data_IF_292146547479
#
_entry.id   IF_292146547479
#
_cell.length_a   1.000
_cell.length_b   1.000
_cell.length_c   1.000
_cell.angle_alpha   90.00
_cell.angle_beta   90.00
_cell.angle_gamma   90.00
#
_symmetry.space_group_name_H-M   'P 1'
#
loop_
_entity.id
_entity.type
_entity.pdbx_description
1 polymer ?
#
# COMPACT_ATOMS: atom_id res chain seq x y z
N UNK A 1 -14.66 18.20 -8.22
CA UNK A 1 -13.14 17.69 -8.95
C UNK A 1 -14.41 17.17 -10.30
N UNK A 2 -13.56 16.83 -11.67
CA UNK A 2 -14.53 16.39 -12.49
C UNK A 2 -15.48 15.38 -12.62
N UNK A 3 -15.06 14.16 -12.00
CA UNK A 3 -16.48 13.35 -11.62
C UNK A 3 -17.65 14.45 -11.09
N UNK A 4 -17.59 14.88 -9.96
CA UNK A 4 -18.69 16.08 -9.23
C UNK A 4 -19.72 16.37 -10.69
N UNK A 5 -18.66 17.16 -11.41
CA UNK A 5 -19.74 17.29 -12.79
C UNK A 5 -20.24 16.74 -13.35
N UNK A 6 -19.65 15.66 -13.83
CA UNK A 6 -20.14 14.44 -14.46
C UNK A 6 -21.22 13.35 -13.90
N UNK A 7 -21.05 13.30 -12.75
CA UNK A 7 -22.10 12.50 -12.11
C UNK A 7 -23.58 13.38 -11.96
N UNK A 8 -23.59 14.96 -12.22
CA UNK A 8 -24.89 15.75 -12.06
C UNK A 8 -25.06 15.84 -13.55
N UNK A 9 -24.35 15.64 -14.98
CA UNK A 9 -24.80 15.81 -15.81
C UNK A 9 -25.64 14.33 -16.51
N UNK A 10 -25.00 12.81 -15.99
CA UNK A 10 -25.39 11.46 -15.99
C UNK A 10 -26.27 10.87 -14.52
N UNK A 11 -26.91 11.58 -14.00
CA UNK A 11 -27.91 10.84 -12.74
C UNK A 11 -28.36 9.54 -13.05
N UNK A 12 -28.69 9.04 -14.11
CA UNK A 12 -28.92 7.72 -14.23
C UNK A 12 -27.74 6.66 -14.77
N UNK A 13 -26.71 7.36 -14.86
CA UNK A 13 -25.19 6.82 -14.49
C UNK A 13 -24.85 6.45 -13.19
N UNK A 14 -24.07 5.41 -13.22
CA UNK A 14 -23.43 5.01 -11.81
C UNK A 14 -21.69 5.04 -11.75
N UNK A 15 -21.47 5.77 -11.23
CA UNK A 15 -20.36 6.18 -11.14
C UNK A 15 -19.19 5.38 -9.41
N UNK A 16 -17.90 4.75 -9.76
CA UNK A 16 -17.06 4.45 -9.16
C UNK A 16 -15.59 5.14 -8.72
N UNK A 17 -15.53 5.36 -7.64
CA UNK A 17 -14.11 6.22 -7.47
C UNK A 17 -13.41 5.53 -6.44
N UNK A 18 -11.81 5.27 -7.08
CA UNK A 18 -10.95 4.43 -6.05
C UNK A 18 -10.22 6.15 -5.31
N UNK A 19 -9.99 5.61 -4.22
CA UNK A 19 -9.08 6.06 -2.93
C UNK A 19 -9.66 7.76 -2.59
N UNK A 20 -10.99 8.09 -3.36
CA UNK A 20 -11.76 9.16 -3.24
C UNK A 20 -12.83 8.72 -2.24
N UNK A 21 -12.94 10.14 -1.42
CA UNK A 21 -14.15 9.85 -0.35
C UNK A 21 -14.78 11.50 0.29
N UNK A 22 -14.45 12.42 -1.38
CA UNK A 22 -14.70 13.77 -1.51
C UNK A 22 -15.77 13.69 -1.97
N UNK A 23 -16.45 12.78 -2.83
CA UNK A 23 -17.51 13.01 -3.87
C UNK A 23 -18.84 13.15 -3.01
N UNK A 24 -19.91 14.10 -2.52
CA UNK A 24 -21.47 13.71 -2.19
C UNK A 24 -21.96 13.58 -3.53
N UNK A 25 -22.45 12.50 -3.79
CA UNK A 25 -23.35 12.57 -4.77
C UNK A 25 -24.10 10.94 -4.72
N UNK A 26 -25.21 10.96 -4.92
CA UNK A 26 -26.01 9.39 -4.84
C UNK A 26 -25.74 8.41 -5.95
N UNK A 27 -25.19 8.95 -6.77
CA UNK A 27 -24.78 7.81 -8.19
C UNK A 27 -23.32 7.55 -8.14
N UNK A 28 -22.41 8.00 -6.63
CA UNK A 28 -21.03 8.16 -7.00
C UNK A 28 -20.37 6.74 -5.33
N UNK A 29 -19.91 5.49 -5.70
CA UNK A 29 -19.66 5.12 -4.73
C UNK A 29 -18.22 5.28 -4.59
N UNK A 30 -17.68 5.51 -3.77
CA UNK A 30 -16.16 6.00 -3.21
C UNK A 30 -15.87 4.49 -2.97
N UNK A 31 -14.85 4.06 -3.50
CA UNK A 31 -13.99 3.00 -2.79
C UNK A 31 -12.67 3.25 -2.34
N UNK A 32 -12.78 3.43 -0.88
CA UNK A 32 -11.79 3.39 0.36
C UNK A 32 -10.65 2.18 0.61
N UNK A 33 -9.54 2.29 0.95
CA UNK A 33 -9.35 1.05 1.65
C UNK A 33 -8.53 1.95 2.77
N UNK A 34 -8.03 0.69 3.69
CA UNK A 34 -7.48 0.55 4.95
C UNK A 34 -6.21 0.27 5.06
N UNK A 35 -5.38 1.33 3.84
CA UNK A 35 -3.63 1.20 3.61
C UNK A 35 -2.94 0.74 4.68
N UNK A 36 -3.52 1.81 5.72
CA UNK A 36 -2.37 1.42 7.08
C UNK A 36 -2.44 0.20 7.72
N UNK A 37 -3.47 -0.76 7.48
CA UNK A 37 -3.64 -2.34 8.05
C UNK A 37 -2.81 -3.13 7.03
N UNK A 38 -2.67 -3.43 5.61
CA UNK A 38 -2.15 -3.77 5.18
C UNK A 38 -0.46 -3.74 5.04
N UNK A 39 -0.10 -2.44 4.94
CA UNK A 39 1.03 -1.50 5.07
C UNK A 39 1.96 -1.98 6.88
N UNK A 40 0.67 -2.56 7.55
CA UNK A 40 1.36 -2.88 9.11
C UNK A 40 2.12 -4.24 9.16
N UNK A 41 1.01 -4.90 7.94
CA UNK A 41 1.48 -6.64 7.75
C UNK A 41 2.74 -6.68 7.20
N UNK A 42 3.04 -5.94 5.82
CA UNK A 42 4.33 -5.61 5.35
C UNK A 42 5.45 -4.93 6.36
N UNK A 43 5.25 -4.14 7.33
CA UNK A 43 6.18 -3.67 8.00
C UNK A 43 6.44 -4.54 9.22
N UNK A 44 5.43 -5.62 9.56
CA UNK A 44 5.94 -7.27 10.31
C UNK A 44 6.84 -8.04 9.65
N UNK A 45 6.63 -8.45 8.33
CA UNK A 45 7.58 -9.34 7.60
C UNK A 45 8.80 -8.46 7.47
N UNK A 46 8.61 -6.93 7.05
CA UNK A 46 10.12 -6.44 7.00
C UNK A 46 10.92 -6.62 8.06
N UNK A 47 10.55 -6.52 9.48
CA UNK A 47 11.32 -6.16 10.88
C UNK A 47 11.72 -7.79 10.78
N UNK A 48 11.06 -8.98 10.43
CA UNK A 48 11.35 -10.30 10.45
C UNK A 48 12.44 -10.83 9.41
N UNK A 49 12.18 -10.04 8.61
CA UNK A 49 13.07 -10.74 7.54
C UNK A 49 14.22 -9.97 7.80
N UNK A 50 14.61 -8.20 8.05
CA UNK A 50 15.60 -7.39 8.22
C UNK A 50 17.33 -8.12 9.17
N UNK A 51 17.74 -8.03 8.57
CA UNK A 51 19.16 -8.34 9.52
C UNK A 51 19.53 -7.61 10.08
N UNK A 52 20.19 -6.32 9.25
CA UNK A 52 20.41 -4.82 10.08
C UNK A 52 19.77 -4.32 10.81
N UNK A 53 18.28 -4.43 10.54
CA UNK A 53 17.29 -3.44 11.06
C UNK A 53 17.27 -2.28 11.00
N UNK A 54 17.72 -1.60 9.87
CA UNK A 54 17.80 -0.55 8.74
C UNK A 54 16.87 -0.81 8.07
N UNK A 55 15.58 -0.13 7.99
CA UNK A 55 14.69 -0.21 6.82
C UNK A 55 14.15 0.64 6.23
N UNK A 56 13.80 0.57 4.59
CA UNK A 56 13.29 1.85 4.15
C UNK A 56 11.79 1.96 4.20
N UNK A 57 10.95 3.24 3.79
CA UNK A 57 9.89 3.15 3.52
C UNK A 57 10.50 4.54 2.21
N UNK A 58 9.58 4.54 1.16
CA UNK A 58 9.70 5.66 0.10
C UNK A 58 8.21 5.24 -0.44
N UNK A 59 7.92 6.43 -0.29
CA UNK A 59 6.45 6.92 -1.28
C UNK A 59 6.61 7.75 -2.76
N UNK A 60 5.40 7.78 -3.12
CA UNK A 60 5.22 8.17 -4.41
C UNK A 60 4.92 9.99 -4.41
N UNK A 61 3.97 10.77 -3.54
CA UNK A 61 4.21 12.25 -2.95
C UNK A 61 3.83 11.87 -1.50
N UNK A 62 4.01 12.94 -1.27
CA UNK A 62 3.73 13.42 -0.23
C UNK A 62 2.16 13.72 0.34
N UNK A 63 1.15 12.79 0.33
CA UNK A 63 -0.30 13.39 0.54
C UNK A 63 -0.87 12.48 1.33
N UNK A 64 -1.75 12.84 2.15
CA UNK A 64 -2.34 11.84 3.30
C UNK A 64 -2.65 10.19 3.07
N UNK A 65 -3.30 10.36 1.54
CA UNK A 65 -3.13 8.76 1.12
C UNK A 65 -1.88 7.69 1.48
N UNK A 66 -0.46 8.25 0.93
CA UNK A 66 0.68 7.94 0.99
C UNK A 66 1.19 8.06 2.67
N UNK A 67 0.79 8.77 3.35
CA UNK A 67 1.15 8.24 4.93
C UNK A 67 0.33 7.44 5.60
N UNK A 68 -0.70 7.19 4.98
CA UNK A 68 -1.24 6.13 5.82
C UNK A 68 -0.68 4.53 5.74
N UNK A 69 0.12 4.46 4.05
CA UNK A 69 0.85 3.56 3.81
C UNK A 69 1.89 3.68 4.98
N UNK A 70 2.79 4.60 5.08
CA UNK A 70 3.92 5.12 5.87
C UNK A 70 3.44 4.66 7.34
N UNK A 71 2.58 4.73 7.66
CA UNK A 71 2.21 5.12 8.95
C UNK A 71 1.65 3.73 9.86
N UNK A 72 0.89 2.84 8.71
CA UNK A 72 1.01 1.76 8.97
C UNK A 72 2.37 1.01 9.27
N UNK A 73 3.25 0.80 8.03
CA UNK A 73 4.61 0.56 7.90
C UNK A 73 5.18 0.03 9.10
N UNK A 74 5.70 1.67 9.17
CA UNK A 74 5.98 2.05 10.34
C UNK A 74 5.95 1.64 11.89
N UNK A 75 4.14 1.23 12.24
CA UNK A 75 3.76 0.99 13.48
C UNK A 75 4.03 -0.84 13.23
N UNK A 76 3.95 -1.32 12.11
CA UNK A 76 3.88 -2.58 11.84
C UNK A 76 5.54 -3.28 12.34
N UNK A 77 6.44 -2.32 11.59
CA UNK A 77 8.35 -2.63 12.13
C UNK A 77 8.41 -2.48 13.50
N UNK A 78 7.68 -1.11 14.02
CA UNK A 78 8.38 -0.82 15.65
C UNK A 78 7.34 -1.84 16.55
N UNK A 79 6.49 -2.53 15.98
CA UNK A 79 6.14 -3.30 17.17
C UNK A 79 6.33 -4.64 17.37
N UNK A 80 7.10 -5.14 15.75
CA UNK A 80 7.50 -6.21 15.95
C UNK A 80 9.36 -6.33 15.90
N UNK A 81 10.09 -5.03 15.96
CA UNK A 81 11.43 -5.47 16.32
C UNK A 81 11.66 -3.62 17.12
N UNK A 82 11.28 -3.66 18.18
CA UNK A 82 11.92 -1.79 18.29
C UNK A 82 12.71 -1.02 18.01
N UNK A 83 13.90 -1.88 18.13
CA UNK A 83 15.52 -1.34 17.85
C UNK A 83 15.40 -0.81 16.27
N UNK A 84 14.57 -1.39 15.42
CA UNK A 84 14.64 -1.20 13.95
C UNK A 84 14.08 0.26 13.78
N UNK A 85 15.08 0.69 12.33
CA UNK A 85 15.03 2.21 12.20
C UNK A 85 14.42 1.88 10.90
N UNK A 86 13.16 3.09 10.87
CA UNK A 86 12.82 3.55 9.34
C UNK A 86 13.49 4.27 8.87
N UNK A 87 14.10 4.54 7.75
CA UNK A 87 14.18 5.75 7.20
C UNK A 87 12.86 6.43 5.84
N UNK A 88 12.57 7.12 5.93
CA UNK A 88 11.27 7.60 5.38
C UNK A 88 11.30 8.51 4.13
N UNK A 89 11.26 8.60 3.03
CA UNK A 89 11.28 9.59 1.90
C UNK A 89 10.24 9.15 1.35
N UNK A 90 9.95 10.26 0.01
CA UNK A 90 9.08 10.22 -0.93
C UNK A 90 9.61 10.84 -2.41
N UNK A 91 9.07 10.55 -3.57
CA UNK A 91 9.72 10.89 -4.64
C UNK A 91 9.94 12.12 -5.13
N UNK A 92 8.35 12.88 -4.47
CA UNK A 92 7.87 13.98 -4.46
C UNK A 92 7.05 14.62 -3.60
N UNK A 93 7.07 16.16 -3.06
CA UNK A 93 6.57 16.68 -2.52
C UNK A 93 5.11 17.00 -3.40
N UNK A 94 4.25 17.29 -2.29
CA UNK A 94 2.20 17.84 -3.41
C UNK A 94 2.95 19.38 -3.18
N UNK A 95 2.39 20.04 -4.75
CA UNK A 95 1.68 19.32 -5.80
C UNK A 95 2.29 18.12 -6.74
N UNK A 96 3.65 17.75 -6.44
CA UNK A 96 4.21 17.42 -7.75
C UNK A 96 3.71 15.75 -7.60
N UNK A 97 2.75 15.50 -8.51
CA UNK A 97 2.22 14.17 -8.88
C UNK A 97 3.72 13.06 -9.81
N UNK A 98 4.37 13.68 -10.49
CA UNK A 98 5.29 12.81 -10.87
C UNK A 98 6.22 11.67 -10.33
N UNK A 99 6.13 12.15 -9.06
CA UNK A 99 6.48 11.21 -8.51
C UNK A 99 5.90 9.70 -7.98
N UNK A 100 4.90 9.39 -8.66
CA UNK A 100 4.19 8.02 -8.79
C UNK A 100 4.73 7.42 -10.03
N UNK A 101 5.63 8.21 -11.16
CA UNK A 101 6.11 7.67 -12.30
C UNK A 101 7.63 8.21 -12.69
N UNK A 102 8.51 8.41 -11.77
CA UNK A 102 9.71 8.40 -11.71
C UNK A 102 10.77 7.69 -11.32
N UNK A 103 10.97 6.16 -11.94
CA UNK A 103 11.90 5.10 -11.69
C UNK A 103 13.17 5.04 -11.41
N UNK A 104 13.32 6.21 -12.12
CA UNK A 104 14.69 7.22 -11.69
C UNK A 104 15.06 7.51 -10.55
N UNK A 105 14.22 8.34 -10.22
CA UNK A 105 14.64 9.01 -8.99
C UNK A 105 14.35 8.23 -7.39
N UNK A 106 13.48 7.18 -8.05
CA UNK A 106 13.03 6.09 -7.41
C UNK A 106 14.57 5.62 -6.58
N UNK A 107 14.98 4.97 -7.92
CA UNK A 107 15.90 4.26 -7.67
C UNK A 107 17.47 4.83 -7.14
N UNK A 108 17.73 6.22 -7.14
CA UNK A 108 18.35 7.16 -6.43
C UNK A 108 18.98 7.11 -5.06
N UNK A 109 17.16 7.25 -4.51
CA UNK A 109 16.77 7.27 -3.14
C UNK A 109 17.17 6.20 -2.61
N UNK A 110 16.82 5.02 -3.14
CA UNK A 110 16.98 3.50 -2.48
C UNK A 110 18.40 2.96 -2.78
N UNK A 111 19.08 3.12 -3.47
CA UNK A 111 20.59 3.48 -3.77
C UNK A 111 21.55 4.05 -2.55
N UNK A 112 20.71 5.26 -2.20
CA UNK A 112 21.49 6.09 -0.73
C UNK A 112 20.93 5.35 0.40
N UNK A 113 19.81 4.74 0.16
CA UNK A 113 19.20 3.77 1.26
C UNK A 113 20.11 2.61 1.66
N UNK A 114 20.54 1.97 0.52
CA UNK A 114 21.49 0.96 0.69
C UNK A 114 22.59 1.27 1.16
N UNK A 115 23.54 2.55 0.45
CA UNK A 115 24.82 2.79 0.99
C UNK A 115 24.35 3.43 2.56
N UNK A 116 23.71 3.40 3.34
CA UNK A 116 23.42 3.51 4.29
C UNK A 116 23.09 2.13 5.52
N UNK A 117 22.94 1.21 4.55
CA UNK A 117 22.93 -0.15 5.64
C UNK A 117 21.50 -0.60 5.20
N UNK A 118 21.04 -0.25 4.59
CA UNK A 118 18.89 -0.53 4.64
C UNK A 118 19.45 -1.85 4.01
N UNK A 119 18.76 -2.68 4.26
CA UNK A 119 18.31 -4.03 3.65
C UNK A 119 16.77 -4.49 3.51
N UNK A 120 15.74 -3.62 3.81
CA UNK A 120 15.00 -4.00 3.48
C UNK A 120 13.97 -2.52 2.94
N UNK A 121 13.68 -2.57 1.79
CA UNK A 121 12.59 -0.58 1.38
C UNK A 121 11.68 -1.71 1.03
N UNK A 122 10.50 -0.72 1.19
CA UNK A 122 9.17 -0.74 1.17
C UNK A 122 8.42 0.25 0.07
N UNK A 123 8.44 0.09 -1.44
CA UNK A 123 7.71 1.39 -2.02
C UNK A 123 6.45 1.63 -2.47
N UNK A 124 5.31 2.29 -1.49
CA UNK A 124 4.18 3.28 -2.25
C UNK A 124 4.25 3.64 -3.11
N UNK A 125 4.66 3.45 -4.84
CA UNK A 125 4.60 4.33 -5.36
C UNK A 125 4.66 4.54 -6.82
N UNK A 126 3.49 3.63 -7.02
CA UNK A 126 3.04 3.58 -8.34
C UNK A 126 4.50 2.89 -9.56
N UNK A 127 4.40 3.50 -10.74
CA UNK A 127 5.01 3.41 -11.71
C UNK A 127 6.38 3.45 -11.10
N UNK A 128 7.10 4.48 -9.96
CA UNK A 128 8.49 4.69 -9.54
C UNK A 128 8.80 3.75 -8.56
N UNK A 129 8.02 2.27 -8.32
CA UNK A 129 8.29 1.33 -7.60
C UNK A 129 9.64 0.40 -8.20
N UNK A 130 9.32 0.13 -9.57
CA UNK A 130 9.97 -0.24 -10.84
C UNK A 130 11.61 -0.17 -9.84
N UNK A 131 11.99 1.19 -9.70
CA UNK A 131 13.40 2.10 -9.25
C UNK A 131 13.89 1.07 -8.17
N UNK A 132 12.90 0.56 -7.28
CA UNK A 132 13.07 0.11 -5.47
C UNK A 132 13.88 -1.57 -6.36
N UNK A 133 13.12 -1.73 -7.21
CA UNK A 133 13.14 -3.08 -7.55
C UNK A 133 14.97 -3.08 -8.84
N UNK A 134 14.74 -2.32 -9.01
CA UNK A 134 16.26 -2.20 -9.73
C UNK A 134 17.35 -1.96 -8.62
N UNK A 135 17.51 -1.18 -8.37
CA UNK A 135 18.07 -0.94 -7.13
C UNK A 135 18.46 -1.84 -6.30
N UNK A 136 17.62 -2.74 -5.49
CA UNK A 136 18.17 -3.80 -5.23
C UNK A 136 18.64 -5.15 -5.94
N UNK A 137 18.45 -5.36 -7.14
CA UNK A 137 18.68 -6.58 -8.27
C UNK A 137 20.48 -6.08 -8.39
N UNK A 138 20.81 -4.67 -8.47
CA UNK A 138 22.35 -4.13 -8.94
C UNK A 138 22.91 -4.19 -7.77
N UNK A 139 22.23 -3.62 -6.62
CA UNK A 139 22.94 -4.22 -4.97
C UNK A 139 23.38 -5.94 -4.72
N UNK A 140 22.38 -6.51 -5.11
CA UNK A 140 22.74 -8.13 -5.31
C UNK A 140 23.47 -8.48 -6.19
N UNK A 141 23.38 -8.23 -7.61
CA UNK A 141 24.63 -8.51 -8.33
C UNK A 141 26.02 -7.49 -7.84
N UNK A 142 26.11 -6.75 -7.25
CA UNK A 142 27.27 -6.39 -6.29
C UNK A 142 27.82 -6.94 -4.98
N UNK A 143 26.79 -8.12 -4.58
CA UNK A 143 26.98 -9.16 -3.79
C UNK A 143 25.99 -8.58 -1.78
N UNK A 144 25.26 -7.10 -2.33
CA UNK A 144 24.55 -6.76 -1.12
C UNK A 144 22.81 -7.09 -1.31
N UNK A 145 22.90 -7.88 -0.29
CA UNK A 145 21.17 -8.55 -0.24
C UNK A 145 20.41 -7.54 0.50
N UNK A 146 19.58 -7.27 -0.86
CA UNK A 146 18.40 -6.12 -0.05
C UNK A 146 16.90 -6.74 -0.68
N UNK A 147 16.22 -6.90 0.42
CA UNK A 147 14.96 -7.03 -0.19
C UNK A 147 13.95 -6.26 -0.28
N UNK A 148 13.09 -6.14 -1.13
CA UNK A 148 11.93 -4.94 -1.59
C UNK A 148 10.64 -5.68 -1.44
N UNK A 149 10.03 -4.19 -1.23
CA UNK A 149 8.26 -4.93 -0.52
C UNK A 149 7.53 -4.06 -2.02
N UNK A 150 6.62 -4.60 -2.84
CA UNK A 150 5.73 -3.71 -3.87
C UNK A 150 4.74 -3.42 -3.40
N UNK A 151 3.82 -3.11 -3.79
CA UNK A 151 2.25 -2.65 -3.23
C UNK A 151 0.95 -2.47 -4.55
N UNK A 152 0.24 -2.27 -4.07
CA UNK A 152 -1.25 -2.71 -4.85
C UNK A 152 -1.42 -3.69 -5.52
N UNK A 153 -1.19 -4.57 -6.15
CA UNK A 153 -0.72 -5.92 -6.83
C UNK A 153 0.52 -6.94 -6.51
N UNK A 154 -0.27 -8.44 -6.44
CA UNK A 154 1.20 -9.44 -6.32
C UNK A 154 2.29 -8.84 -7.07
N UNK A 155 3.07 -7.86 -7.11
CA UNK A 155 3.97 -7.71 -8.39
C UNK A 155 5.26 -8.74 -8.32
N UNK A 156 5.07 -10.40 -7.43
CA UNK A 156 6.18 -11.03 -7.75
C UNK A 156 5.77 -11.37 -9.39
N UNK A 157 4.40 -11.55 -9.68
CA UNK A 157 3.91 -12.70 -10.53
C UNK A 157 4.79 -11.86 -12.10
N UNK A 158 4.23 -10.40 -11.53
CA UNK A 158 5.15 -9.33 -13.01
C UNK A 158 6.48 -9.51 -13.32
N UNK A 159 7.08 -9.25 -12.01
CA UNK A 159 8.63 -9.25 -12.05
C UNK A 159 9.01 -10.18 -12.50
N UNK A 160 10.35 -9.42 -13.31
CA UNK A 160 11.58 -10.25 -13.63
C UNK A 160 12.18 -11.38 -12.99
N UNK A 161 12.29 -12.36 -13.41
CA UNK A 161 13.73 -13.92 -13.13
C UNK A 161 14.59 -13.07 -11.84
N UNK A 162 15.03 -12.00 -12.21
CA UNK A 162 16.12 -11.49 -11.59
C UNK A 162 15.64 -10.58 -10.54
N UNK A 163 14.53 -9.93 -10.52
CA UNK A 163 13.91 -8.78 -9.23
C UNK A 163 13.34 -9.86 -8.47
N UNK A 164 12.43 -11.23 -8.69
CA UNK A 164 11.68 -12.33 -8.13
C UNK A 164 12.80 -12.24 -6.89
N UNK A 165 13.93 -12.60 -6.97
CA UNK A 165 14.89 -12.80 -6.27
C UNK A 165 15.36 -12.29 -4.51
N UNK A 166 14.67 -11.29 -4.95
CA UNK A 166 14.38 -9.81 -4.41
C UNK A 166 13.42 -9.19 -3.80
N UNK A 167 12.12 -9.57 -3.95
CA UNK A 167 11.16 -9.05 -3.61
C UNK A 167 10.68 -10.24 -2.70
N UNK A 168 10.33 -9.27 -1.04
CA UNK A 168 9.94 -10.40 -0.23
C UNK A 168 8.83 -10.25 -0.12
N UNK A 169 7.44 -9.47 -0.58
CA UNK A 169 6.13 -9.32 -0.49
C UNK A 169 5.63 -8.22 -1.74
N UNK A 170 4.68 -8.14 -1.53
CA UNK A 170 3.64 -6.85 -2.03
C UNK A 170 2.61 -7.21 -0.79
N UNK A 171 2.27 -5.65 -0.98
CA UNK A 171 1.22 -5.22 0.30
C UNK A 171 -0.35 -5.04 -0.71
N UNK A 172 -0.94 -6.22 -0.85
CA UNK A 172 -1.43 -6.15 -1.84
C UNK A 172 -2.99 -5.02 -1.48
N UNK A 173 -3.82 -3.83 -2.09
CA UNK A 173 -4.57 -3.42 -2.47
C UNK A 173 -5.74 -4.25 -3.21
N UNK A 174 -6.76 -4.83 -3.10
CA UNK A 174 -8.05 -5.43 -3.57
C UNK A 174 -9.20 -4.18 -4.64
N UNK A 175 -8.09 -3.48 -5.69
CA UNK A 175 -8.79 -2.64 -6.45
C UNK A 175 -10.14 -3.48 -7.10
N UNK A 176 -9.67 -4.37 -7.79
CA UNK A 176 -10.45 -5.68 -8.43
C UNK A 176 -11.53 -5.84 -7.68
N UNK A 177 -11.09 -6.09 -6.52
CA UNK A 177 -12.65 -7.16 -5.35
C UNK A 177 -13.71 -5.78 -5.19
N UNK A 178 -12.98 -4.60 -5.18
CA UNK A 178 -13.85 -3.43 -5.01
C UNK A 178 -14.71 -3.00 -6.29
N UNK A 179 -13.70 -3.32 -7.92
CA UNK A 179 -14.98 -2.88 -8.86
C UNK A 179 -15.32 -3.46 -9.27
N UNK A 180 -15.37 -5.06 -8.96
CA UNK A 180 -16.30 -6.41 -9.38
C UNK A 180 -17.67 -5.91 -8.34
N UNK A 181 -17.06 -5.55 -7.04
CA UNK A 181 -18.11 -5.30 -5.95
C UNK A 181 -18.79 -4.36 -6.82
N UNK A 182 -18.88 -3.52 -6.72
CA UNK A 182 -19.42 -1.90 -7.44
C UNK A 182 -20.41 -2.24 -8.73
N UNK A 183 -19.71 -3.05 -10.06
CA UNK A 183 -20.23 -4.10 -10.59
C UNK A 183 -21.59 -4.86 -10.63
N UNK A 184 -21.03 -5.89 -10.21
CA UNK A 184 -21.73 -6.90 -9.55
C UNK A 184 -23.53 -6.28 -9.41
N UNK A 185 -23.15 -5.29 -8.27
CA UNK A 185 -24.63 -4.75 -7.45
C UNK A 185 -25.20 -3.96 -8.63
N UNK A 186 -24.60 -3.57 -9.47
CA UNK A 186 -25.05 -2.32 -10.61
C UNK A 186 -26.15 -3.36 -11.31
N UNK A 187 -25.22 -4.39 -11.59
CA UNK A 187 -26.07 -5.47 -12.60
C UNK A 187 -26.92 -6.15 -11.94
N UNK A 188 -27.22 -5.82 -10.64
CA UNK A 188 -28.15 -6.97 -9.80
C UNK A 188 -29.17 -5.40 -9.48
N UNK A 189 -29.20 -4.65 -9.92
CA UNK A 189 -30.12 -3.37 -9.73
C UNK A 189 -30.22 -2.95 -8.14
N UNK A 190 -28.58 -2.84 -7.39
CA UNK A 190 -28.63 -2.59 -6.27
C UNK A 190 -27.39 -1.51 -6.08
N UNK A 191 -27.19 -0.24 -5.31
CA UNK A 191 -26.21 0.32 -5.08
C UNK A 191 -25.18 -0.11 -4.15
N UNK A 192 -23.61 -0.05 -3.81
CA UNK A 192 -23.08 0.01 -2.97
C UNK A 192 -23.06 0.95 -2.04
N UNK A 193 -24.15 1.07 -1.19
CA UNK A 193 -24.70 2.72 0.15
C UNK A 193 -24.00 1.91 1.43
N UNK A 194 -22.53 1.59 1.55
CA UNK A 194 -22.29 2.09 2.89
C UNK A 194 -22.14 3.20 3.27
N UNK A 195 -22.38 3.88 3.79
CA UNK A 195 -22.26 5.29 4.58
C UNK A 195 -20.76 5.48 4.72
N UNK A 196 -19.63 6.27 4.13
CA UNK A 196 -18.81 6.32 4.56
C UNK A 196 -18.50 7.90 5.75
N UNK A 197 -19.64 8.99 4.94
CA UNK A 197 -20.04 9.67 5.82
C UNK A 197 -20.91 10.53 6.17
N UNK A 198 -21.60 9.95 7.06
CA UNK A 198 -23.48 10.51 7.03
C UNK A 198 -23.43 11.40 6.79
N UNK A 199 -22.46 12.77 7.45
CA UNK A 199 -22.55 14.53 7.78
C UNK A 199 -22.24 15.28 6.39
N UNK A 200 -21.45 14.12 5.35
CA UNK A 200 -21.14 14.80 4.36
C UNK A 200 -22.01 14.48 3.14
N UNK A 201 -22.90 13.18 3.46
CA UNK A 201 -23.05 12.37 2.07
C UNK A 201 -22.76 11.96 1.78
N UNK A 202 -21.59 11.51 1.86
CA UNK A 202 -20.55 10.64 1.16
C UNK A 202 -20.59 9.09 1.78
N UNK A 203 -21.32 8.28 0.40
CA UNK A 203 -21.46 7.12 0.06
C UNK A 203 -20.46 6.12 -0.56
N UNK A 204 -20.31 4.56 -0.14
CA UNK A 204 -19.40 3.69 -0.74
C UNK A 204 -19.16 2.79 0.07
N UNK A 205 -17.92 1.94 -0.09
CA UNK A 205 -17.34 0.93 0.71
C UNK A 205 -15.87 1.18 0.95
N UNK A 206 -15.84 0.71 2.49
CA UNK A 206 -14.09 0.48 3.22
C UNK A 206 -13.85 -1.09 3.03
N UNK A 207 -12.54 -1.45 2.28
CA UNK A 207 -12.48 -2.06 1.90
C UNK A 207 -10.75 -2.36 2.98
N UNK A 208 -10.74 -3.44 3.96
CA UNK A 208 -9.62 -3.80 4.54
C UNK A 208 -9.44 -4.75 5.07
N UNK A 209 -8.75 -5.58 6.30
CA UNK A 209 -8.22 -6.91 6.13
C UNK A 209 -9.90 -8.05 6.63
N UNK A 210 -10.75 -7.42 7.13
CA UNK A 210 -11.69 -8.01 7.80
C UNK A 210 -12.41 -9.07 6.64
N UNK A 211 -12.47 -7.81 5.24
CA UNK A 211 -13.28 -7.97 3.90
C UNK A 211 -12.28 -8.52 2.56
N UNK A 212 -10.96 -8.51 2.91
CA UNK A 212 -9.87 -8.89 2.40
C UNK A 212 -9.65 -7.79 1.28
N UNK A 213 -9.57 -6.66 1.57
CA UNK A 213 -9.44 -5.20 0.53
C UNK A 213 -8.46 -5.46 0.63
N UNK A 214 -7.35 -5.29 1.34
CA UNK A 214 -5.86 -4.97 1.86
C UNK A 214 -5.03 -6.74 2.28
N UNK A 215 -3.83 -6.91 2.35
CA UNK A 215 -3.13 -7.75 2.58
C UNK A 215 -1.86 -8.01 1.99
N UNK A 216 -1.14 -9.09 2.49
CA UNK A 216 0.47 -9.31 2.10
C UNK A 216 0.41 -10.51 1.20
N UNK A 217 1.48 -10.53 0.16
CA UNK A 217 1.14 -11.65 -1.00
C UNK A 217 2.11 -12.69 -0.54
N UNK A 218 1.73 -13.91 -0.76
CA UNK A 218 3.14 -15.14 -0.21
C UNK A 218 3.78 -15.90 -1.49
N UNK A 219 3.64 -15.07 -2.84
CA UNK A 219 4.54 -15.08 -3.79
C UNK A 219 6.01 -15.23 -3.66
N UNK A 220 6.66 -15.88 -4.10
CA UNK A 220 7.95 -16.65 -3.70
C UNK A 220 8.21 -17.34 -3.08
N UNK A 221 7.35 -17.34 -1.77
CA UNK A 221 7.40 -18.11 -0.81
C UNK A 221 8.17 -17.58 0.61
N UNK A 222 8.60 -16.46 0.42
CA UNK A 222 9.75 -15.82 0.66
C UNK A 222 9.85 -15.44 2.96
N UNK A 223 8.34 -14.91 2.38
CA UNK A 223 7.68 -14.28 4.04
C UNK A 223 6.88 -15.81 4.99
N UNK A 224 6.63 -17.19 4.33
CA UNK A 224 6.15 -17.94 4.24
C UNK A 224 6.36 -18.85 6.14
N UNK A 225 7.75 -18.82 6.32
CA UNK A 225 8.20 -18.78 8.09
C UNK A 225 7.79 -17.58 8.74
N UNK A 226 7.47 -16.64 8.56
CA UNK A 226 6.67 -15.52 9.12
C UNK A 226 5.45 -15.74 9.45
N UNK A 227 4.78 -16.38 8.54
CA UNK A 227 3.06 -16.01 8.71
C UNK A 227 2.74 -16.29 9.62
N UNK A 228 2.61 -17.57 10.69
CA UNK A 228 2.05 -17.44 11.60
C UNK A 228 2.34 -15.94 12.43
N UNK A 229 3.21 -15.22 12.61
CA UNK A 229 3.04 -13.74 13.10
C UNK A 229 2.44 -12.81 12.60
N UNK A 230 2.56 -12.52 10.86
CA UNK A 230 1.40 -11.83 9.92
C UNK A 230 0.12 -12.30 10.43
N UNK A 231 0.16 -13.54 10.44
CA UNK A 231 -1.79 -13.97 10.95
C UNK A 231 -1.68 -13.86 12.42
N UNK A 232 -1.03 -13.44 12.97
CA UNK A 232 -1.33 -13.09 14.67
C UNK A 232 -1.64 -11.61 14.88
N UNK A 233 -0.52 -10.85 13.96
CA UNK A 233 -0.88 -9.67 13.68
C UNK A 233 -2.57 -8.99 12.89
N UNK A 234 -2.49 -9.64 12.02
CA UNK A 234 -4.03 -9.45 10.82
C UNK A 234 -5.41 -9.79 12.06
N UNK A 235 -5.02 -10.72 13.04
CA UNK A 235 -5.91 -11.55 13.97
C UNK A 235 -6.40 -10.16 14.79
N UNK A 236 -4.98 -9.38 15.31
CA UNK A 236 -5.75 -8.60 16.61
C UNK A 236 -5.89 -7.31 15.72
N UNK A 237 -5.59 -6.47 14.25
CA UNK A 237 -6.02 -5.68 14.11
C UNK A 237 -7.62 -5.60 13.84
N UNK A 238 -8.14 -7.37 13.20
CA UNK A 238 -9.36 -7.55 12.63
C UNK A 238 -10.49 -6.94 13.72
N UNK A 239 -9.97 -7.96 14.98
CA UNK A 239 -10.43 -7.94 16.26
C UNK A 239 -10.59 -6.51 17.15
N UNK A 240 -9.42 -5.51 16.61
CA UNK A 240 -9.72 -4.15 16.76
C UNK A 240 -8.58 -4.24 18.26
N UNK A 241 -7.73 -5.38 18.76
CA UNK A 241 -7.00 -5.29 19.36
C UNK A 241 -5.76 -3.86 19.45
N UNK A 242 -5.58 -4.30 17.60
CA UNK A 242 -4.88 -3.25 17.34
C UNK A 242 -5.33 -2.20 16.67
N UNK A 243 -5.28 -0.59 16.98
CA UNK A 243 -5.54 0.01 15.72
C UNK A 243 -4.41 0.70 15.35
N UNK A 244 -4.70 0.48 14.14
CA UNK A 244 -3.20 1.12 12.82
C UNK A 244 -3.47 2.31 13.08
N UNK A 245 -2.49 2.96 13.38
CA UNK A 245 -2.42 4.69 12.98
C UNK A 245 -2.26 4.85 11.25
N UNK A 246 -3.50 6.00 11.18
CA UNK A 246 -3.66 6.30 9.71
C UNK A 246 -2.56 6.96 9.19
N UNK A 247 -2.35 8.27 10.31
CA UNK A 247 -1.14 9.19 10.69
C UNK A 247 0.14 8.90 10.66
N UNK A 248 1.20 9.14 10.04
CA UNK A 248 2.53 9.30 10.61
C UNK A 248 2.96 9.95 11.90
N UNK A 249 3.35 9.30 13.23
CA UNK A 249 3.55 10.14 14.17
C UNK A 249 4.98 11.28 14.28
N UNK A 250 4.84 12.05 14.94
CA UNK A 250 6.18 13.35 15.37
C UNK A 250 6.72 12.52 15.33
#
# INVERSE_FOLDING_TARGET
GPITTVSQEFPNTQFGIVDDASVAALNVTSMVFSEEQGSYLAGVAAALASKSGKIGYVGGVRIPLLQKFEAGFVAGVKATKKSATVDVKYVTEFPDFSGFNDPAKMKVIVKGMIDKGVDVVYSAAGGSGAGNFQAATEAAAAGTKVWTIGVDSDQYLTASSAEKKNMLTSMTKRVDNAVYDVIANAVAGRTVNDILDAKAGIYGRRYDLTNGGVGVSYSGGYINKYKAQIDAAAAKIKSGAIKVPSVPGK
#
